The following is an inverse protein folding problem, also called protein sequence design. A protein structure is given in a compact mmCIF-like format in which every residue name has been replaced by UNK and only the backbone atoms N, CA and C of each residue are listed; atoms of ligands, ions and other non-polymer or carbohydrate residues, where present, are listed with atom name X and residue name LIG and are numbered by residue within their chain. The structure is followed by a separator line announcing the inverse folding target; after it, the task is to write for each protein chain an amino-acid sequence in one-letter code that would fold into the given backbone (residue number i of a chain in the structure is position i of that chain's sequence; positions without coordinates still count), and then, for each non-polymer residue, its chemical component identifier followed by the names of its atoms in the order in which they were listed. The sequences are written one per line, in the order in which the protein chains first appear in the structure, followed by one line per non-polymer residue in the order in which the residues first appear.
data_IF_735942806270
#
_entry.id   IF_735942806270
#
_cell.length_a   1.000
_cell.length_b   1.000
_cell.length_c   1.000
_cell.angle_alpha   90.00
_cell.angle_beta   90.00
_cell.angle_gamma   90.00
#
_symmetry.space_group_name_H-M   'P 1'
#
loop_
_entity.id
_entity.type
_entity.pdbx_description
1 polymer ?
#
# COMPACT_ATOMS: atom_id res chain seq x y z
N UNK A 1 -27.80 -2.04 2.15
CA UNK A 1 -26.80 -2.46 2.80
C UNK A 1 -26.44 -1.40 3.61
N UNK A 2 -26.39 -2.39 4.97
CA UNK A 2 -26.36 -1.40 6.28
C UNK A 2 -24.90 0.21 6.24
N UNK A 3 -25.86 1.14 6.81
CA UNK A 3 -24.26 2.47 5.74
C UNK A 3 -22.72 1.84 6.92
N UNK A 4 -22.71 1.15 7.65
CA UNK A 4 -21.95 1.07 8.70
C UNK A 4 -21.13 -0.22 7.96
N UNK A 5 -21.71 -0.96 6.76
CA UNK A 5 -21.19 -1.81 5.92
C UNK A 5 -20.13 -1.27 4.85
N UNK A 6 -21.00 -0.14 4.48
CA UNK A 6 -20.18 0.52 2.84
C UNK A 6 -19.04 1.50 3.41
N UNK A 7 -19.42 2.24 4.54
CA UNK A 7 -18.03 3.15 5.25
C UNK A 7 -16.59 1.95 5.49
N UNK A 8 -17.16 0.65 6.03
CA UNK A 8 -15.75 -0.34 5.86
C UNK A 8 -15.14 -0.85 4.44
N UNK A 9 -16.24 -0.85 3.43
CA UNK A 9 -15.32 -1.65 1.89
C UNK A 9 -14.95 0.02 1.89
N UNK A 10 -15.47 1.24 1.95
CA UNK A 10 -14.73 2.61 1.14
C UNK A 10 -13.27 2.60 1.88
N UNK A 11 -13.23 2.65 3.37
CA UNK A 11 -12.35 2.74 4.09
C UNK A 11 -10.99 1.57 3.43
N UNK A 12 -11.17 0.39 3.49
CA UNK A 12 -10.87 -0.55 2.78
C UNK A 12 -9.90 -0.37 1.50
N UNK A 13 -10.89 0.28 0.81
CA UNK A 13 -10.35 0.62 -0.54
C UNK A 13 -10.01 1.48 -0.70
N UNK A 14 -10.06 2.80 -0.19
CA UNK A 14 -9.17 3.83 0.03
C UNK A 14 -7.27 3.68 0.67
N UNK A 15 -7.65 2.77 1.65
CA UNK A 15 -6.51 2.34 2.20
C UNK A 15 -5.88 1.36 1.12
N UNK A 16 -6.78 0.52 0.31
CA UNK A 16 -5.78 0.14 -0.99
C UNK A 16 -5.24 0.25 -1.49
N UNK A 17 -6.12 1.94 -2.24
CA UNK A 17 -5.30 2.94 -3.33
C UNK A 17 -4.05 3.47 -2.48
N UNK A 18 -4.26 4.21 -1.42
CA UNK A 18 -2.91 4.99 -0.70
C UNK A 18 -1.60 3.54 -0.12
N UNK A 19 -1.83 2.25 -0.24
CA UNK A 19 -1.08 1.07 0.19
C UNK A 19 -0.23 0.99 -0.87
N UNK A 20 -0.93 0.81 -2.27
CA UNK A 20 -0.33 0.73 -3.48
C UNK A 20 0.32 1.66 -3.90
N UNK A 21 -0.29 2.90 -4.41
CA UNK A 21 0.53 4.31 -4.50
C UNK A 21 1.69 4.42 -3.72
N UNK A 22 1.50 4.60 -2.09
CA UNK A 22 2.48 4.78 -0.95
C UNK A 22 3.46 3.67 -0.82
N UNK A 23 3.05 2.71 -0.84
CA UNK A 23 3.75 1.60 -0.41
C UNK A 23 4.86 1.37 -1.89
N UNK A 24 4.40 1.58 -3.45
CA UNK A 24 4.76 1.08 -4.75
C UNK A 24 5.80 2.70 -4.59
N UNK A 25 5.45 4.26 -4.37
CA UNK A 25 6.71 4.79 -3.89
C UNK A 25 8.03 4.70 -3.28
N UNK A 26 7.37 4.59 -1.82
CA UNK A 26 8.44 4.17 -0.79
C UNK A 26 9.52 2.99 -1.68
N UNK A 27 8.92 1.63 -1.86
CA UNK A 27 9.81 0.68 -2.60
C UNK A 27 10.91 1.44 -3.69
N UNK A 28 10.17 2.33 -3.92
CA UNK A 28 11.29 2.87 -5.32
C UNK A 28 11.76 3.93 -4.98
N UNK A 29 11.70 4.77 -4.12
CA UNK A 29 12.50 5.50 -2.99
C UNK A 29 13.93 4.59 -2.71
N UNK A 30 13.43 3.30 -2.01
CA UNK A 30 14.16 2.74 -1.12
C UNK A 30 15.43 1.81 -2.44
N UNK A 31 14.43 1.20 -3.53
CA UNK A 31 15.25 0.90 -4.91
C UNK A 31 15.71 1.52 -5.30
N UNK A 32 15.55 2.52 -5.52
CA UNK A 32 16.63 3.47 -6.76
C UNK A 32 17.91 3.61 -5.66
N UNK A 33 17.68 4.09 -4.31
CA UNK A 33 18.69 4.74 -3.04
C UNK A 33 19.66 3.76 -3.00
N UNK A 34 19.36 2.64 -2.54
CA UNK A 34 20.00 1.62 -2.33
C UNK A 34 20.42 0.04 -3.22
N UNK A 35 19.30 -0.02 -3.98
CA UNK A 35 19.45 -1.02 -5.04
C UNK A 35 19.90 -0.60 -6.25
N UNK A 36 19.84 1.00 -6.70
CA UNK A 36 19.59 1.38 -8.30
C UNK A 36 21.22 1.01 -8.53
N UNK A 37 22.38 1.29 -7.72
CA UNK A 37 23.80 0.62 -8.77
C UNK A 37 23.78 -1.07 -9.01
N UNK A 38 22.69 -1.91 -8.59
CA UNK A 38 22.75 -3.56 -9.78
C UNK A 38 22.21 -3.31 -10.98
N UNK A 39 23.03 -4.05 -11.14
CA UNK A 39 22.93 -4.53 -12.68
C UNK A 39 21.89 -5.82 -12.76
N UNK A 40 20.88 -5.65 -12.45
CA UNK A 40 19.79 -6.89 -12.46
C UNK A 40 19.38 -6.71 -13.86
N UNK A 41 19.25 -6.26 -14.03
CA UNK A 41 18.45 -5.81 -15.68
C UNK A 41 19.25 -6.95 -16.74
N UNK A 42 20.38 -7.48 -16.72
CA UNK A 42 21.43 -8.10 -17.25
C UNK A 42 20.71 -9.54 -17.21
N UNK A 43 20.46 -9.59 -15.82
CA UNK A 43 20.16 -11.28 -15.42
C UNK A 43 18.60 -11.26 -15.03
N UNK A 44 18.16 -10.74 -15.09
CA UNK A 44 16.26 -10.71 -14.67
C UNK A 44 15.30 -9.82 -16.20
N UNK A 45 16.27 -9.03 -16.60
CA UNK A 45 14.95 -8.04 -17.59
C UNK A 45 14.34 -7.13 -16.91
N UNK A 46 14.71 -6.93 -15.58
CA UNK A 46 14.41 -5.95 -14.55
C UNK A 46 14.81 -5.04 -13.74
N UNK A 47 14.86 -3.89 -13.45
CA UNK A 47 15.50 -3.07 -13.00
C UNK A 47 15.46 -3.59 -11.21
N UNK A 48 16.60 -3.31 -10.58
CA UNK A 48 16.02 -3.69 -9.07
C UNK A 48 15.26 -2.46 -8.57
N UNK A 49 15.44 -1.19 -8.49
CA UNK A 49 14.66 -0.08 -8.16
C UNK A 49 12.91 -0.98 -8.78
N UNK A 50 12.49 -1.08 -9.75
CA UNK A 50 11.18 -1.79 -10.53
C UNK A 50 10.76 -2.84 -9.32
N UNK A 51 11.53 -4.10 -9.52
CA UNK A 51 11.05 -4.96 -8.10
C UNK A 51 10.88 -4.52 -6.95
N UNK A 52 11.71 -3.36 -6.61
CA UNK A 52 11.12 -2.93 -4.94
C UNK A 52 10.08 -2.48 -5.16
N UNK A 53 9.90 -1.81 -5.72
CA UNK A 53 8.67 -0.79 -5.97
C UNK A 53 7.26 -1.08 -6.15
N UNK A 54 7.70 -2.77 -6.85
CA UNK A 54 6.43 -3.47 -7.00
C UNK A 54 5.96 -4.81 -5.73
N UNK A 55 7.12 -4.87 -4.80
CA UNK A 55 7.33 -5.77 -3.48
C UNK A 55 6.45 -4.53 -2.40
N UNK A 56 7.34 -3.02 -3.07
CA UNK A 56 6.46 -2.35 -1.55
C UNK A 56 5.05 -1.76 -2.17
N UNK A 57 4.19 -1.73 -3.47
CA UNK A 57 3.44 -2.17 -3.82
C UNK A 57 2.38 -3.11 -3.21
N UNK A 58 2.68 -4.13 -3.23
CA UNK A 58 2.21 -5.09 -2.87
C UNK A 58 1.91 -5.54 -1.39
N UNK A 59 3.13 -5.15 -0.57
CA UNK A 59 2.76 -5.19 0.69
C UNK A 59 1.93 -3.88 1.11
N UNK A 60 2.01 -2.52 0.58
CA UNK A 60 0.97 -1.69 0.43
C UNK A 60 -0.08 -1.90 0.85
N UNK A 61 -1.14 -2.62 -0.22
CA UNK A 61 -1.69 -2.89 -0.67
C UNK A 61 -2.35 -4.02 -0.07
N UNK A 62 -1.53 -4.96 0.82
CA UNK A 62 -1.83 -5.60 1.36
C UNK A 62 -2.34 -5.36 3.10
N UNK A 63 -1.02 -4.31 3.54
CA UNK A 63 -1.40 -3.59 4.83
C UNK A 63 -2.73 -2.43 4.98
N UNK A 64 -2.32 -1.44 4.03
CA UNK A 64 -3.16 -0.08 4.55
C UNK A 64 -4.88 -0.57 4.54
N UNK A 65 -4.98 -1.67 3.40
CA UNK A 65 -6.85 -1.48 3.84
C UNK A 65 -7.32 -2.00 5.26
N UNK A 66 -6.41 -2.65 6.14
CA UNK A 66 -6.48 -3.25 7.18
C UNK A 66 -7.00 -1.76 8.35
N UNK A 67 -5.90 -0.76 7.87
CA UNK A 67 -5.89 0.00 8.39
C UNK A 67 -6.96 1.49 7.84
N UNK A 68 -7.22 1.02 6.99
CA UNK A 68 -8.46 2.07 6.21
C UNK A 68 -9.74 1.76 6.69
N UNK A 69 -9.86 0.86 6.86
CA UNK A 69 -10.99 0.13 7.80
C UNK A 69 -11.25 -0.10 8.99
N UNK A 70 -10.08 0.09 10.03
CA UNK A 70 -10.38 0.82 11.46
C UNK A 70 -10.91 2.08 11.47
N UNK A 71 -9.70 3.03 10.42
CA UNK A 71 -10.21 4.31 10.42
C UNK A 71 -11.64 4.58 9.97
N UNK A 72 -11.75 4.44 9.10
CA UNK A 72 -13.12 4.18 9.08
C UNK A 72 -14.25 4.08 10.02
N UNK A 73 -14.06 2.80 10.44
CA UNK A 73 -15.01 2.14 11.84
C UNK A 73 -14.70 3.14 13.20
N UNK A 74 -13.69 3.98 13.17
CA UNK A 74 -13.49 5.13 14.30
C UNK A 74 -14.24 6.17 13.85
N UNK A 75 -14.34 6.72 12.98
CA UNK A 75 -15.52 7.88 12.47
C UNK A 75 -16.70 6.98 12.20
N UNK A 76 -17.01 6.22 11.89
CA UNK A 76 -18.68 5.86 12.34
C UNK A 76 -18.95 5.62 13.34
N UNK A 77 -17.97 5.10 14.49
CA UNK A 77 -18.57 4.74 15.81
C UNK A 77 -17.68 5.55 16.64
N UNK A 78 -17.50 7.18 17.10
CA UNK A 78 -17.06 7.92 17.99
C UNK A 78 -16.97 7.67 19.35
N UNK A 79 -18.00 7.05 19.56
CA UNK A 79 -18.69 6.99 21.28
C UNK A 79 -17.80 5.42 21.76
N UNK A 80 -17.37 5.04 21.67
CA UNK A 80 -16.40 3.51 22.43
C UNK A 80 -15.24 3.44 22.00
N UNK A 81 -14.95 5.07 22.50
CA UNK A 81 -13.39 4.82 23.24
C UNK A 81 -13.34 5.98 24.54
#
# INVERSE_FOLDING_TARGET
MKKTSLLKVLGGFLGFLVGVFGGGYLGLIIGGTFLGGLELHERIGIEAFELTTYIGAIIGALVMPVFGVKFAQKFSNPDKN
#
